data_IF_311895291028
#
_entry.id   IF_311895291028
#
_cell.length_a   1.000
_cell.length_b   1.000
_cell.length_c   1.000
_cell.angle_alpha   90.00
_cell.angle_beta   90.00
_cell.angle_gamma   90.00
#
_symmetry.space_group_name_H-M   'P 1'
#
loop_
_entity.id
_entity.type
_entity.pdbx_description
1 polymer ?
#
# COMPACT_ATOMS: atom_id res chain seq x y z
N UNK A 1 -2.12 39.87 7.06
CA UNK A 1 -1.00 38.85 7.15
C UNK A 1 -1.52 37.33 7.19
N UNK A 2 -1.34 36.99 6.09
CA UNK A 2 -2.13 35.20 6.16
C UNK A 2 -1.38 34.09 6.89
N UNK A 3 -1.80 33.52 8.16
CA UNK A 3 -1.67 32.46 8.54
C UNK A 3 -0.81 31.68 7.88
N UNK A 4 -0.43 31.68 7.06
CA UNK A 4 0.69 30.86 5.56
C UNK A 4 1.47 31.25 6.01
N UNK A 5 2.51 32.60 6.16
CA UNK A 5 3.33 33.13 6.04
C UNK A 5 3.93 32.78 7.92
N UNK A 6 3.01 32.74 8.89
CA UNK A 6 3.27 32.19 10.22
C UNK A 6 4.07 30.75 10.03
N UNK A 7 3.72 30.26 9.33
CA UNK A 7 4.07 28.50 9.66
C UNK A 7 4.95 28.30 8.41
N UNK A 8 5.62 28.56 7.35
CA UNK A 8 6.54 28.85 6.27
C UNK A 8 7.57 28.26 7.06
N UNK A 9 8.28 27.35 7.03
CA UNK A 9 9.55 27.06 7.09
C UNK A 9 9.90 26.57 9.17
N UNK A 10 8.81 26.43 9.27
CA UNK A 10 8.80 25.63 10.68
C UNK A 10 8.40 24.04 10.45
N UNK A 11 9.13 23.32 11.40
CA UNK A 11 9.36 21.85 11.42
C UNK A 11 7.29 21.18 11.87
N UNK A 12 6.92 20.35 11.50
CA UNK A 12 5.77 19.70 12.10
C UNK A 12 5.86 19.31 13.22
N UNK A 13 4.74 19.86 14.10
CA UNK A 13 4.38 19.70 15.26
C UNK A 13 3.67 18.30 15.67
N UNK A 14 3.48 17.85 17.02
CA UNK A 14 2.76 16.59 16.75
C UNK A 14 0.89 17.00 16.69
N UNK A 15 0.99 17.87 16.67
CA UNK A 15 -0.76 18.04 16.73
C UNK A 15 -1.07 18.35 14.91
N UNK A 16 -0.09 18.72 14.14
CA UNK A 16 0.36 18.85 12.51
C UNK A 16 0.03 17.40 12.45
N UNK A 17 1.13 16.15 12.95
CA UNK A 17 1.12 14.49 12.37
C UNK A 17 -0.44 14.11 12.69
N UNK A 18 -0.86 14.38 14.12
CA UNK A 18 -2.48 14.01 14.12
C UNK A 18 -3.50 14.45 13.04
N UNK A 19 -3.44 15.61 13.04
CA UNK A 19 -4.00 15.98 11.42
C UNK A 19 -3.81 15.44 10.25
N UNK A 20 -2.41 15.24 10.21
CA UNK A 20 -2.51 14.07 8.97
C UNK A 20 -3.43 12.87 8.85
N UNK A 21 -2.73 12.19 9.89
CA UNK A 21 -3.08 10.82 10.20
C UNK A 21 -4.59 10.61 10.10
N UNK A 22 -5.29 11.65 10.53
CA UNK A 22 -6.90 11.82 10.94
C UNK A 22 -7.55 11.86 9.22
N UNK A 23 -6.59 12.71 8.61
CA UNK A 23 -6.79 12.93 7.32
C UNK A 23 -6.41 11.63 6.27
N UNK A 24 -5.84 11.36 6.15
CA UNK A 24 -5.72 9.77 5.93
C UNK A 24 -6.35 8.83 5.91
N UNK A 25 -7.03 8.63 7.49
CA UNK A 25 -8.32 7.62 7.61
C UNK A 25 -9.51 8.38 7.43
N UNK A 26 -9.51 9.47 6.72
CA UNK A 26 -10.64 10.15 6.93
C UNK A 26 -11.07 10.60 5.00
N UNK A 27 -9.86 9.58 4.36
CA UNK A 27 -9.45 9.70 2.92
C UNK A 27 -9.69 10.78 1.97
N UNK A 28 -9.08 12.17 2.90
CA UNK A 28 -9.16 13.23 2.42
C UNK A 28 -7.93 13.79 1.52
N UNK A 29 -8.26 14.37 0.52
CA UNK A 29 -6.36 14.57 -0.57
C UNK A 29 -6.02 15.85 0.08
N UNK A 30 -4.60 15.36 -0.54
CA UNK A 30 -3.90 16.15 -0.09
C UNK A 30 -3.61 17.67 0.18
N UNK A 31 -4.32 18.15 -0.86
CA UNK A 31 -4.92 19.88 -0.30
C UNK A 31 -5.86 19.74 0.13
N UNK A 32 -6.84 19.09 0.71
CA UNK A 32 -7.38 19.65 1.98
C UNK A 32 -6.56 19.47 3.71
N UNK A 33 -5.46 18.36 3.23
CA UNK A 33 -4.86 18.24 4.32
C UNK A 33 -4.03 19.59 4.41
N UNK A 34 -3.36 19.79 3.41
CA UNK A 34 -2.48 21.09 2.74
C UNK A 34 -3.12 22.40 3.78
N UNK A 35 -4.39 22.72 3.02
CA UNK A 35 -5.33 24.25 3.35
C UNK A 35 -5.71 23.93 5.14
N UNK A 36 -5.59 22.92 5.43
CA UNK A 36 -6.00 22.81 7.11
C UNK A 36 -5.06 22.97 7.82
N UNK A 37 -3.26 22.13 7.25
CA UNK A 37 -2.56 22.70 8.04
C UNK A 37 -1.45 24.00 7.97
N UNK A 38 -1.85 24.16 6.61
CA UNK A 38 -0.74 25.80 6.23
C UNK A 38 0.77 25.57 5.73
N UNK A 39 0.47 24.07 5.86
CA UNK A 39 1.98 23.12 4.72
C UNK A 39 2.38 23.34 3.71
N UNK A 40 3.57 23.37 3.07
CA UNK A 40 4.04 22.66 1.89
C UNK A 40 3.46 21.00 1.78
N UNK A 41 2.53 20.38 0.46
CA UNK A 41 1.70 19.45 0.29
C UNK A 41 3.26 18.58 -0.15
N UNK A 42 4.42 18.80 0.09
CA UNK A 42 5.59 17.90 -0.74
C UNK A 42 6.28 17.25 1.18
N UNK A 43 6.08 18.71 2.15
CA UNK A 43 6.24 18.33 3.53
C UNK A 43 5.24 17.49 4.28
N UNK A 44 4.14 17.32 3.65
CA UNK A 44 2.72 16.62 4.03
C UNK A 44 3.34 15.36 3.82
N UNK A 45 3.64 15.06 2.18
CA UNK A 45 4.02 13.98 1.81
C UNK A 45 5.25 13.34 2.02
N UNK A 46 6.32 13.90 2.50
CA UNK A 46 7.29 13.08 2.84
C UNK A 46 7.55 12.67 4.20
N UNK A 47 6.50 13.52 4.74
CA UNK A 47 5.62 12.89 6.35
C UNK A 47 5.20 11.64 6.48
N UNK A 48 4.05 11.40 5.71
CA UNK A 48 3.73 10.17 5.25
C UNK A 48 4.13 9.06 4.76
N UNK A 49 5.21 9.60 3.85
CA UNK A 49 6.43 8.30 3.08
C UNK A 49 7.20 7.92 4.43
N UNK A 50 7.67 9.03 5.42
CA UNK A 50 8.84 8.74 6.03
C UNK A 50 8.46 7.71 6.98
N UNK A 51 7.03 7.90 7.51
CA UNK A 51 6.16 7.46 9.18
C UNK A 51 5.14 5.93 8.90
N UNK A 52 5.30 6.43 7.21
CA UNK A 52 4.64 4.58 6.81
C UNK A 52 5.45 3.46 7.37
N UNK A 53 4.42 2.48 7.57
CA UNK A 53 5.05 0.88 7.46
C UNK A 53 4.24 0.18 7.16
N UNK A 54 4.94 -0.38 6.27
CA UNK A 54 4.75 -1.88 5.65
C UNK A 54 3.89 -3.09 6.51
N UNK A 55 2.11 -3.02 6.32
CA UNK A 55 1.53 -4.12 7.48
C UNK A 55 1.93 -5.45 6.94
N UNK A 56 3.07 -6.47 7.27
CA UNK A 56 2.68 -7.61 7.24
C UNK A 56 1.97 -8.48 7.73
N UNK A 57 0.83 -8.80 6.93
CA UNK A 57 0.16 -9.65 7.25
C UNK A 57 1.10 -10.72 7.93
N UNK A 58 0.61 -10.99 9.04
CA UNK A 58 1.35 -12.28 9.95
C UNK A 58 1.03 -13.71 9.05
N UNK A 59 1.15 -13.96 7.32
CA UNK A 59 0.92 -14.63 6.54
C UNK A 59 1.44 -16.07 7.03
N UNK A 60 0.22 -16.84 7.36
CA UNK A 60 0.79 -17.88 8.10
C UNK A 60 1.36 -18.89 6.81
N UNK A 61 2.22 -19.89 6.74
CA UNK A 61 3.27 -20.38 5.93
C UNK A 61 2.27 -20.96 4.77
N UNK A 62 1.26 -21.33 4.75
CA UNK A 62 0.59 -21.77 3.50
C UNK A 62 -0.60 -20.61 2.97
N UNK A 63 -0.73 -19.19 3.49
CA UNK A 63 -1.54 -18.31 2.77
C UNK A 63 -1.20 -18.15 1.65
N UNK A 64 -1.76 -17.36 0.98
CA UNK A 64 -1.91 -17.28 -0.62
C UNK A 64 -1.22 -16.26 -0.97
N UNK A 65 0.11 -16.04 -1.16
CA UNK A 65 0.02 -14.80 -1.62
C UNK A 65 0.14 -14.29 -2.85
N UNK A 66 -0.53 -13.43 -3.28
CA UNK A 66 -1.12 -13.29 -4.59
C UNK A 66 -0.28 -12.65 -5.53
N UNK A 67 0.11 -13.07 -6.66
CA UNK A 67 1.17 -12.81 -7.92
C UNK A 67 0.28 -11.17 -8.17
N UNK A 68 1.30 -10.60 -8.85
CA UNK A 68 0.56 -9.40 -9.63
C UNK A 68 0.42 -9.95 -10.90
N UNK A 69 0.97 -11.16 -11.37
CA UNK A 69 0.46 -11.85 -12.72
C UNK A 69 -0.69 -12.42 -12.65
N UNK A 70 -1.21 -12.58 -11.51
CA UNK A 70 -2.20 -14.02 -11.26
C UNK A 70 -3.46 -14.28 -12.24
N UNK A 71 -3.80 -12.66 -13.14
CA UNK A 71 -4.82 -12.87 -14.53
C UNK A 71 -4.45 -13.25 -15.42
N UNK A 72 -3.22 -12.77 -15.91
CA UNK A 72 -2.64 -12.95 -16.96
C UNK A 72 -1.68 -13.45 -17.39
N UNK A 73 -1.07 -14.49 -16.38
CA UNK A 73 0.01 -15.88 -16.09
C UNK A 73 -1.16 -17.09 -16.77
N UNK A 74 0.14 -17.28 -17.63
CA UNK A 74 -0.40 -18.67 -18.33
C UNK A 74 0.62 -19.84 -18.11
N UNK A 75 0.94 -19.71 -17.01
CA UNK A 75 2.46 -20.63 -16.18
C UNK A 75 1.39 -21.66 -16.10
N UNK A 76 1.93 -23.05 -16.51
CA UNK A 76 1.74 -24.39 -16.11
C UNK A 76 2.29 -25.17 -15.14
N UNK A 77 1.66 -26.52 -14.94
CA UNK A 77 2.62 -27.43 -14.49
C UNK A 77 3.60 -27.07 -13.20
N UNK A 78 3.48 -26.23 -12.11
CA UNK A 78 4.02 -25.52 -11.13
C UNK A 78 4.45 -26.86 -10.33
N UNK A 79 3.55 -27.94 -9.89
CA UNK A 79 3.84 -28.63 -9.11
C UNK A 79 4.63 -29.89 -9.72
N UNK A 80 4.50 -29.76 -10.79
CA UNK A 80 5.10 -31.30 -11.88
C UNK A 80 4.69 -31.31 -13.40
N UNK A 81 5.46 -32.09 -14.08
CA UNK A 81 5.11 -31.78 -15.42
C UNK A 81 3.76 -32.28 -16.09
N UNK A 82 3.21 -32.88 -15.21
CA UNK A 82 2.06 -33.55 -15.87
C UNK A 82 0.51 -32.82 -14.79
N UNK A 83 0.53 -31.74 -14.41
CA UNK A 83 -0.43 -31.08 -13.62
C UNK A 83 -1.19 -30.88 -14.64
N UNK A 84 -0.66 -30.10 -15.91
CA UNK A 84 -1.67 -29.27 -16.98
C UNK A 84 -2.17 -28.15 -16.01
N UNK A 85 -2.05 -27.89 -14.85
CA UNK A 85 -2.96 -26.41 -14.17
C UNK A 85 -2.25 -25.59 -14.35
N UNK A 86 -3.23 -24.58 -14.71
CA UNK A 86 -1.99 -22.91 -14.34
C UNK A 86 -1.68 -22.54 -12.83
N UNK A 87 -0.69 -22.10 -12.70
CA UNK A 87 0.21 -21.85 -11.23
C UNK A 87 -1.29 -21.74 -10.52
N UNK A 88 -1.93 -20.39 -10.80
CA UNK A 88 -3.14 -20.00 -9.81
C UNK A 88 -4.04 -21.03 -9.85
N UNK A 89 -4.40 -22.21 -10.16
CA UNK A 89 -5.30 -23.14 -9.65
C UNK A 89 -4.82 -24.28 -9.29
N UNK A 90 -2.90 -24.45 -9.12
CA UNK A 90 -2.29 -25.19 -8.43
C UNK A 90 -2.74 -25.84 -6.96
N UNK A 91 -3.26 -27.37 -6.86
CA UNK A 91 -3.60 -27.54 -5.32
C UNK A 91 -2.16 -28.01 -4.83
N UNK A 92 -1.54 -28.07 -5.12
CA UNK A 92 -0.42 -28.52 -4.43
C UNK A 92 1.17 -27.89 -4.12
N UNK A 93 1.26 -26.76 -4.84
CA UNK A 93 2.00 -25.82 -5.06
C UNK A 93 1.38 -24.54 -4.93
N UNK A 94 2.44 -23.81 -4.17
CA UNK A 94 1.91 -22.10 -3.62
C UNK A 94 2.77 -21.39 -4.76
N UNK A 95 1.91 -20.89 -5.89
CA UNK A 95 2.93 -20.12 -6.95
C UNK A 95 4.01 -19.07 -6.18
N UNK A 96 4.35 -18.37 -4.96
CA UNK A 96 5.12 -17.58 -4.48
C UNK A 96 6.50 -18.33 -4.45
N UNK A 97 6.13 -19.91 -4.16
CA UNK A 97 7.36 -20.78 -3.54
C UNK A 97 8.04 -21.37 -4.44
N UNK A 98 7.60 -21.44 -5.82
CA UNK A 98 7.96 -22.34 -6.67
C UNK A 98 8.00 -21.80 -8.46
N UNK A 99 6.96 -20.73 -8.41
CA UNK A 99 7.18 -20.09 -9.47
C UNK A 99 8.55 -18.70 -9.70
N UNK A 100 9.09 -18.65 -10.57
CA UNK A 100 10.43 -17.80 -11.16
C UNK A 100 10.13 -16.61 -11.32
N UNK A 101 8.65 -16.58 -11.99
CA UNK A 101 8.21 -15.45 -12.44
C UNK A 101 6.94 -14.84 -11.60
N UNK A 102 7.35 -15.59 -10.24
CA UNK A 102 6.31 -14.64 -8.95
C UNK A 102 6.67 -13.18 -8.90
N UNK A 103 5.80 -12.36 -8.69
CA UNK A 103 6.14 -10.74 -8.27
C UNK A 103 4.59 -10.93 -7.61
N UNK A 104 5.01 -9.94 -6.03
CA UNK A 104 4.31 -9.82 -5.07
C UNK A 104 3.47 -8.62 -5.50
N UNK A 105 1.77 -8.89 -5.45
CA UNK A 105 1.02 -7.78 -5.56
C UNK A 105 1.04 -6.70 -4.85
N UNK A 106 1.67 -5.54 -5.68
CA UNK A 106 1.55 -4.24 -4.83
C UNK A 106 0.26 -3.40 -5.06
N UNK A 107 0.34 -2.62 -3.70
CA UNK A 107 -0.99 -1.64 -4.21
C UNK A 107 -0.85 -0.47 -4.74
N UNK A 108 -1.65 -0.47 -5.80
CA UNK A 108 -0.97 1.43 -6.76
C UNK A 108 -1.78 2.06 -5.36
N UNK A 109 -2.09 2.25 -4.52
CA UNK A 109 -1.98 2.78 -3.65
C UNK A 109 -0.51 4.22 -3.25
N UNK A 110 0.15 2.92 -3.12
CA UNK A 110 1.79 3.24 -2.19
C UNK A 110 2.62 3.92 -3.52
N UNK A 111 2.16 4.20 -4.61
CA UNK A 111 2.70 4.81 -5.44
C UNK A 111 2.93 5.98 -6.09
N UNK A 112 1.38 6.45 -5.32
CA UNK A 112 0.67 7.71 -5.49
C UNK A 112 0.03 8.19 -4.43
N UNK A 113 -0.38 9.19 -4.39
CA UNK A 113 -1.42 9.84 -2.64
C UNK A 113 -2.44 9.25 -2.51
N UNK A 114 -2.80 8.39 -1.77
CA UNK A 114 -2.09 9.06 -0.11
C UNK A 114 -0.73 8.17 0.55
N UNK A 115 -0.05 7.29 -0.34
CA UNK A 115 1.54 6.34 0.05
C UNK A 115 0.86 5.27 0.86
N UNK A 116 -0.34 5.53 1.25
CA UNK A 116 -0.47 4.27 2.63
C UNK A 116 -2.45 3.59 2.18
N UNK A 117 -2.82 2.78 3.01
CA UNK A 117 -4.06 2.70 2.90
C UNK A 117 -5.47 2.71 4.05
N UNK A 118 -4.67 3.34 4.55
CA UNK A 118 -5.64 3.67 6.24
C UNK A 118 -6.97 3.79 5.82
N UNK A 119 -7.68 4.66 4.84
CA UNK A 119 -8.79 5.12 4.44
C UNK A 119 -9.41 3.73 3.17
N UNK A 120 -8.52 3.05 2.98
CA UNK A 120 -9.05 2.43 1.69
C UNK A 120 -10.15 1.26 2.03
N UNK A 121 -11.23 1.85 1.25
CA UNK A 121 -12.57 0.92 1.34
C UNK A 121 -12.41 -0.54 0.91
N UNK A 122 -11.62 -0.87 0.31
CA UNK A 122 -11.21 -2.32 -0.12
C UNK A 122 -10.43 -2.61 0.82
N UNK A 123 -9.99 -2.59 1.99
CA UNK A 123 -8.36 -2.88 3.07
C UNK A 123 -8.59 -4.29 3.35
N UNK A 124 -10.06 -4.45 3.76
CA UNK A 124 -10.71 -6.05 4.09
C UNK A 124 -10.27 -7.15 2.95
N UNK A 125 -10.80 -6.75 1.54
CA UNK A 125 -10.75 -7.91 0.38
C UNK A 125 -9.69 -7.47 -0.67
N UNK A 126 -8.61 -6.43 -0.23
CA UNK A 126 -7.33 -6.25 -0.61
C UNK A 126 -6.42 -7.48 0.12
N UNK A 127 -5.95 -8.03 -1.34
CA UNK A 127 -4.79 -9.07 -1.34
C UNK A 127 -3.53 -8.60 -1.53
N UNK A 128 -2.94 -7.37 -1.88
CA UNK A 128 -1.98 -6.85 -2.52
C UNK A 128 -1.35 -6.23 -0.59
N UNK A 129 -0.10 -6.17 -1.24
CA UNK A 129 0.83 -5.29 0.16
C UNK A 129 0.27 -3.90 0.78
N UNK A 130 0.23 -3.72 1.64
CA UNK A 130 -0.57 -3.00 2.83
C UNK A 130 0.42 -1.67 3.09
N UNK A 131 0.54 -0.54 2.96
CA UNK A 131 1.37 0.08 4.21
C UNK A 131 0.21 1.16 4.72
N UNK A 132 0.26 1.26 6.48
CA UNK A 132 -0.19 2.10 6.58
C UNK A 132 0.28 3.26 7.84
#
# INVERSE_FOLDING_TARGET
MSNYELRKGKHLIMEDRLIIEYGLDQNYTLKEITDRLKKDPTTISKEIKRNRFLRVSKAKENDIHPCQNRRSCTKTNLCNNACGKHCKKCAFINCYRACNEYSIKRCNKLNRYPFVCNGCSTITTCTAEKSH
#
